data_IF_085636871677
#
_entry.id   IF_085636871677
#
_cell.length_a   1.000
_cell.length_b   1.000
_cell.length_c   1.000
_cell.angle_alpha   90.00
_cell.angle_beta   90.00
_cell.angle_gamma   90.00
#
_symmetry.space_group_name_H-M   'P 1'
#
loop_
_entity.id
_entity.type
_entity.pdbx_description
1 polymer ?
#
# COMPACT_ATOMS: atom_id res chain seq x y z
N UNK A 1 -15.97 3.42 6.78
CA UNK A 1 -15.20 3.01 6.33
C UNK A 1 -14.89 4.52 5.56
N UNK A 2 -13.95 5.07 5.37
CA UNK A 2 -13.37 6.31 4.44
C UNK A 2 -12.66 6.15 3.39
N UNK A 3 -13.00 6.14 1.91
CA UNK A 3 -12.75 5.82 0.89
C UNK A 3 -11.77 6.77 0.22
N UNK A 4 -10.73 6.28 0.33
CA UNK A 4 -9.04 7.40 -0.21
C UNK A 4 -8.70 6.87 -1.64
N UNK A 5 -9.20 7.09 -2.72
CA UNK A 5 -8.65 6.62 -4.01
C UNK A 5 -6.83 7.15 -4.08
N UNK A 6 -6.34 6.06 -4.43
CA UNK A 6 -4.98 6.15 -4.42
C UNK A 6 -4.32 6.93 -6.06
N UNK A 7 -3.84 8.54 -5.95
CA UNK A 7 -3.37 8.40 -7.48
C UNK A 7 -2.71 8.02 -7.94
N UNK A 8 -2.68 7.92 -9.56
CA UNK A 8 -1.87 6.69 -10.04
C UNK A 8 -0.24 7.14 -10.10
N UNK A 9 0.04 8.35 -9.77
CA UNK A 9 1.46 8.72 -9.79
C UNK A 9 1.89 8.42 -8.67
N UNK A 10 1.64 7.45 -7.56
CA UNK A 10 2.31 7.05 -6.58
C UNK A 10 2.41 5.63 -6.83
N UNK A 11 1.62 4.93 -7.28
CA UNK A 11 1.90 3.31 -7.87
C UNK A 11 3.35 3.62 -8.98
N UNK A 12 3.31 4.54 -10.12
CA UNK A 12 3.69 4.47 -10.92
C UNK A 12 5.27 5.08 -10.69
N UNK A 13 5.46 6.06 -9.43
CA UNK A 13 6.59 6.05 -8.36
C UNK A 13 7.11 5.27 -8.09
N UNK A 14 6.54 4.05 -7.04
CA UNK A 14 6.86 2.58 -6.73
C UNK A 14 7.68 2.07 -7.97
N UNK A 15 6.89 1.73 -9.09
CA UNK A 15 7.29 1.13 -9.71
C UNK A 15 8.83 1.53 -10.57
N UNK A 16 9.03 2.98 -10.57
CA UNK A 16 10.47 3.45 -11.06
C UNK A 16 11.62 3.15 -10.52
N UNK A 17 11.02 2.20 -9.02
CA UNK A 17 12.65 1.78 -8.33
C UNK A 17 12.39 0.44 -7.99
N UNK A 18 11.31 0.13 -7.70
CA UNK A 18 10.93 -1.45 -7.51
C UNK A 18 10.47 -2.62 -8.84
N UNK A 19 10.83 -3.61 -8.67
CA UNK A 19 10.44 -4.29 -9.85
C UNK A 19 10.02 -5.93 -8.83
N UNK A 20 8.64 -6.59 -9.12
CA UNK A 20 7.93 -7.80 -8.59
C UNK A 20 8.21 -8.98 -9.62
N UNK A 21 8.78 -9.87 -9.16
CA UNK A 21 8.54 -11.04 -9.95
C UNK A 21 7.65 -12.04 -9.75
N UNK A 22 6.54 -11.77 -10.54
CA UNK A 22 5.01 -12.65 -10.75
C UNK A 22 3.86 -11.68 -10.01
N UNK A 23 2.81 -12.83 -10.27
CA UNK A 23 1.59 -12.27 -9.68
C UNK A 23 1.43 -11.54 -8.48
N UNK A 24 0.92 -10.39 -8.29
CA UNK A 24 0.71 -9.14 -7.51
C UNK A 24 -0.91 -9.10 -6.88
N UNK A 25 -0.96 -9.40 -5.53
CA UNK A 25 -2.30 -9.55 -5.09
C UNK A 25 -2.95 -7.77 -4.26
N UNK A 26 -3.89 -6.99 -4.54
CA UNK A 26 -4.10 -6.00 -3.74
C UNK A 26 -5.47 -6.17 -3.20
N UNK A 27 -5.16 -6.48 -2.14
CA UNK A 27 -6.11 -6.69 -0.91
C UNK A 27 -7.22 -5.60 -0.06
N UNK A 28 -7.13 -4.28 -1.02
CA UNK A 28 -7.78 -3.55 -0.46
C UNK A 28 -8.42 -2.41 -1.75
N UNK A 29 -8.55 -2.71 -2.95
CA UNK A 29 -8.56 -2.51 -4.34
C UNK A 29 -9.25 -1.19 -4.51
N UNK A 30 -10.69 -0.96 -3.61
CA UNK A 30 -11.41 0.10 -3.53
C UNK A 30 -11.71 -0.08 -5.24
N UNK A 31 -11.71 0.97 -6.35
CA UNK A 31 -12.20 1.36 -7.73
C UNK A 31 -10.80 1.01 -8.39
N UNK A 32 -9.70 0.65 -7.84
CA UNK A 32 -9.05 -0.45 -8.86
C UNK A 32 -7.93 0.54 -9.04
N UNK A 33 -7.28 1.60 -8.08
CA UNK A 33 -6.77 2.61 -8.57
C UNK A 33 -4.88 2.25 -8.80
N UNK A 34 -4.85 1.17 -7.73
CA UNK A 34 -3.28 0.73 -8.12
C UNK A 34 -2.99 -0.37 -8.88
N UNK A 35 -4.50 -1.42 -9.36
CA UNK A 35 -4.15 -2.52 -9.75
C UNK A 35 -4.23 -2.65 -11.11
N UNK A 36 -5.14 -1.37 -11.04
CA UNK A 36 -5.30 -0.72 -13.18
C UNK A 36 -3.87 -0.17 -13.25
N UNK A 37 -3.17 0.59 -12.22
CA UNK A 37 -1.57 0.79 -12.71
C UNK A 37 -0.50 -0.13 -12.89
N UNK A 38 -0.50 -1.65 -12.16
CA UNK A 38 -0.17 -2.36 -11.80
C UNK A 38 -0.39 -3.28 -12.87
N UNK A 39 -1.34 -3.67 -13.31
CA UNK A 39 -1.94 -3.84 -14.81
C UNK A 39 -1.33 -3.44 -15.73
N UNK A 40 -1.26 -1.90 -16.18
CA UNK A 40 -0.91 -1.29 -16.75
C UNK A 40 0.43 -2.04 -17.40
N UNK A 41 1.52 -1.50 -16.12
CA UNK A 41 2.90 -2.32 -16.04
C UNK A 41 3.31 -3.46 -16.64
N UNK A 42 2.21 -4.31 -16.42
CA UNK A 42 2.05 -5.65 -17.19
C UNK A 42 1.95 -7.09 -16.53
N UNK A 43 2.14 -6.60 -15.13
CA UNK A 43 1.82 -7.55 -14.06
C UNK A 43 0.33 -8.17 -13.80
N UNK A 44 0.28 -9.42 -13.24
CA UNK A 44 -0.61 -9.97 -13.13
C UNK A 44 -1.48 -9.55 -11.86
N UNK A 45 -2.51 -9.08 -11.82
CA UNK A 45 -2.92 -8.86 -10.29
C UNK A 45 -4.27 -8.97 -10.24
N UNK A 46 -4.43 -10.17 -9.06
CA UNK A 46 -5.64 -10.26 -8.75
C UNK A 46 -5.88 -8.96 -7.34
N UNK A 47 -7.39 -8.39 -7.77
CA UNK A 47 -7.81 -7.18 -6.64
C UNK A 47 -8.91 -7.51 -5.92
N UNK A 48 -9.06 -7.71 -4.90
CA UNK A 48 -10.25 -8.03 -3.64
C UNK A 48 -10.46 -6.47 -2.81
N UNK A 49 -11.23 -6.43 -2.29
CA UNK A 49 -11.98 -5.64 -0.88
C UNK A 49 -12.91 -5.81 -0.41
N UNK A 50 -13.29 -5.72 1.00
CA UNK A 50 -14.15 -6.19 1.76
C UNK A 50 -15.54 -5.26 1.30
N UNK A 51 -15.79 -4.42 0.64
CA UNK A 51 -17.06 -3.64 0.11
C UNK A 51 -16.68 -3.90 -1.27
N UNK A 52 -17.64 -4.38 -2.26
CA UNK A 52 -18.09 -3.96 -3.60
C UNK A 52 -18.17 -2.88 -4.02
N UNK A 53 -17.32 -2.31 -4.98
CA UNK A 53 -17.28 -0.87 -5.74
C UNK A 53 -17.26 -0.77 -6.85
N UNK A 54 -17.13 -2.09 -7.61
CA UNK A 54 -17.33 -2.20 -8.93
C UNK A 54 -16.01 -2.80 -9.74
N UNK A 55 -15.14 -2.67 -8.70
CA UNK A 55 -13.67 -3.18 -8.89
C UNK A 55 -13.21 -4.52 -8.28
N UNK A 56 -12.36 -5.49 -8.72
CA UNK A 56 -12.43 -6.66 -8.03
C UNK A 56 -13.36 -7.19 -7.52
N UNK A 57 -12.63 -8.19 -6.62
CA UNK A 57 -13.54 -8.83 -5.82
C UNK A 57 -14.05 -8.56 -4.69
N UNK A 58 -15.23 -8.40 -4.09
CA UNK A 58 -15.75 -7.21 -3.36
C UNK A 58 -16.59 -8.72 -2.20
N UNK A 59 -16.42 -7.89 -1.07
CA UNK A 59 -16.87 -9.16 0.45
C UNK A 59 -15.91 -10.08 0.54
N UNK A 60 -14.49 -9.26 0.03
CA UNK A 60 -13.15 -10.50 0.54
C UNK A 60 -12.25 -9.63 2.27
N UNK A 61 -12.94 -10.36 3.40
CA UNK A 61 -11.73 -9.90 4.82
C UNK A 61 -10.69 -10.51 4.08
N UNK A 62 -9.65 -9.47 4.00
CA UNK A 62 -8.20 -9.81 4.06
C UNK A 62 -7.67 -9.91 5.12
N UNK A 63 -8.25 -9.49 6.28
CA UNK A 63 -7.33 -9.86 7.58
C UNK A 63 -7.63 -11.04 7.97
N UNK A 64 -8.82 -11.88 7.75
CA UNK A 64 -9.70 -13.21 7.80
C UNK A 64 -9.15 -14.16 6.51
N UNK A 65 -8.19 -13.77 5.61
CA UNK A 65 -8.20 -14.32 4.58
C UNK A 65 -7.03 -15.90 4.95
N UNK A 66 -7.32 -16.80 4.90
CA UNK A 66 -6.50 -18.28 4.77
C UNK A 66 -5.29 -18.38 4.34
N UNK A 67 -5.21 -18.09 2.94
CA UNK A 67 -4.12 -18.04 1.70
C UNK A 67 -3.74 -16.82 1.12
N UNK A 68 -2.57 -16.62 0.59
CA UNK A 68 -2.60 -15.57 -0.33
C UNK A 68 -3.13 -15.92 -1.70
N UNK A 69 -3.51 -14.85 -2.06
CA UNK A 69 -3.74 -14.89 -3.71
C UNK A 69 -2.85 -15.01 -4.83
N UNK A 70 -1.28 -14.53 -4.28
CA UNK A 70 -0.80 -14.22 -5.11
C UNK A 70 0.62 -14.16 -4.45
N UNK A 71 1.45 -14.44 -5.23
CA UNK A 71 3.64 -14.07 -4.79
C UNK A 71 3.40 -12.74 -4.07
N UNK A 72 3.53 -11.44 -4.52
CA UNK A 72 3.71 -10.26 -3.78
C UNK A 72 1.92 -9.29 -3.36
N UNK A 73 2.16 -8.44 -2.03
CA UNK A 73 0.93 -7.91 -2.09
C UNK A 73 1.41 -6.26 -1.75
N UNK A 74 0.56 -5.56 -2.45
CA UNK A 74 0.91 -4.68 -2.44
C UNK A 74 -0.65 -3.50 -2.56
N UNK A 75 -0.45 -2.43 -1.84
CA UNK A 75 -1.80 -1.96 -1.36
C UNK A 75 -1.80 -0.61 -1.02
N UNK A 76 -2.96 -0.21 -0.80
CA UNK A 76 -3.03 1.41 0.16
C UNK A 76 -4.26 0.51 1.29
N UNK A 77 -3.94 0.20 2.14
CA UNK A 77 -4.89 0.16 3.41
C UNK A 77 -5.57 0.79 3.34
N UNK A 78 -7.02 0.12 4.53
CA UNK A 78 -7.75 1.64 4.70
C UNK A 78 -7.06 2.49 6.35
N UNK A 79 -7.47 3.45 5.90
CA UNK A 79 -7.32 4.19 6.73
C UNK A 79 -8.45 4.24 7.83
N UNK A 80 -8.24 3.97 9.26
CA UNK A 80 -9.07 3.74 10.34
C UNK A 80 -8.01 4.15 11.80
N UNK A 81 -9.47 4.14 12.84
CA UNK A 81 -8.37 4.30 14.49
C UNK A 81 -8.47 2.66 14.65
N UNK A 82 -7.42 2.55 16.01
CA UNK A 82 -7.12 0.92 16.41
C UNK A 82 -6.21 0.02 15.61
N UNK A 83 -5.45 1.02 14.65
CA UNK A 83 -4.23 0.16 14.05
C UNK A 83 -4.03 -1.06 12.55
N UNK A 84 -5.51 -0.41 12.33
CA UNK A 84 -6.34 -1.51 11.05
C UNK A 84 -4.96 -1.39 9.84
N UNK A 85 -4.00 -0.40 9.23
CA UNK A 85 -2.98 -0.70 8.32
C UNK A 85 -1.82 -1.46 9.01
N UNK A 86 -1.15 -1.29 10.36
CA UNK A 86 -0.47 -2.08 11.11
C UNK A 86 -1.27 -3.94 10.96
N UNK A 87 -2.64 -4.22 11.57
CA UNK A 87 -3.02 -5.40 10.88
C UNK A 87 -3.21 -5.74 9.62
N UNK A 88 -3.13 -4.97 8.40
CA UNK A 88 -2.76 -5.07 7.22
C UNK A 88 -1.35 -5.60 6.72
N UNK A 89 -0.33 -4.79 7.45
CA UNK A 89 0.78 -5.07 7.24
C UNK A 89 1.31 -6.43 7.84
N UNK A 90 1.00 -6.75 8.75
CA UNK A 90 1.29 -8.12 9.33
C UNK A 90 0.67 -9.64 8.78
N UNK A 91 -0.94 -9.03 8.53
CA UNK A 91 -1.37 -10.38 7.55
C UNK A 91 -0.81 -10.20 5.94
N UNK A 92 -0.26 -8.68 5.50
CA UNK A 92 0.73 -9.31 4.14
C UNK A 92 2.00 -9.93 4.80
N UNK A 93 2.59 -9.74 5.83
CA UNK A 93 4.06 -10.21 6.17
C UNK A 93 3.97 -11.74 6.35
N UNK A 94 2.93 -12.60 7.23
CA UNK A 94 2.53 -14.07 7.25
C UNK A 94 2.50 -14.64 5.58
N UNK A 95 1.73 -13.97 5.16
CA UNK A 95 1.05 -14.24 3.95
C UNK A 95 2.40 -14.55 2.89
N UNK A 96 3.15 -13.58 2.67
CA UNK A 96 4.76 -13.10 1.61
C UNK A 96 5.52 -13.97 2.41
N UNK A 97 5.60 -14.62 3.18
CA UNK A 97 6.38 -15.55 4.03
C UNK A 97 6.20 -16.71 3.39
N UNK A 98 4.63 -17.22 3.11
CA UNK A 98 4.94 -18.48 2.62
C UNK A 98 4.99 -18.61 1.02
N UNK A 99 4.63 -17.31 0.52
CA UNK A 99 5.11 -17.21 -1.05
C UNK A 99 6.15 -17.03 -1.35
N UNK A 100 6.92 -16.41 -0.32
CA UNK A 100 8.46 -16.13 -0.79
C UNK A 100 8.34 -14.53 -1.67
N UNK A 101 7.22 -13.86 -1.18
CA UNK A 101 7.12 -12.45 -2.02
C UNK A 101 7.31 -11.40 -1.21
N UNK A 102 6.98 -10.59 -1.66
CA UNK A 102 7.14 -8.80 -1.29
C UNK A 102 6.12 -7.78 -0.69
N UNK A 103 6.20 -7.67 0.46
CA UNK A 103 4.94 -6.61 0.90
C UNK A 103 5.21 -4.79 0.13
N UNK A 104 4.25 -4.31 -0.64
CA UNK A 104 4.45 -2.68 -0.03
C UNK A 104 3.15 -2.25 0.12
N UNK A 105 3.45 -1.29 1.44
CA UNK A 105 2.38 -0.95 1.70
C UNK A 105 2.05 0.96 1.93
N UNK A 106 1.21 1.37 0.94
CA UNK A 106 0.84 2.89 0.60
C UNK A 106 0.42 3.80 2.04
N UNK A 107 1.68 3.93 3.45
CA UNK A 107 1.15 4.87 4.13
C UNK A 107 1.36 6.09 4.31
N UNK A 108 0.38 6.64 5.40
CA UNK A 108 0.53 7.89 6.30
C UNK A 108 1.80 8.72 6.77
N UNK A 109 2.85 9.14 6.48
CA UNK A 109 3.70 9.91 6.82
C UNK A 109 3.87 9.99 8.41
N UNK A 110 2.66 10.74 8.65
CA UNK A 110 3.17 10.90 10.41
C UNK A 110 2.72 9.74 11.12
N UNK A 111 2.06 8.45 10.70
CA UNK A 111 2.21 7.11 10.71
C UNK A 111 3.89 6.52 11.22
N UNK A 112 4.50 7.13 10.30
CA UNK A 112 6.09 6.31 10.97
C UNK A 112 6.55 6.41 11.81
N UNK A 113 6.60 7.74 12.60
CA UNK A 113 7.44 7.33 14.10
C UNK A 113 5.90 6.82 15.25
N UNK A 114 5.19 6.50 15.13
CA UNK A 114 4.02 5.73 16.21
C UNK A 114 4.72 4.75 16.49
N UNK A 115 4.96 5.78 17.95
CA UNK A 115 5.46 4.68 19.05
C UNK A 115 5.03 2.91 19.19
N UNK A 116 3.54 2.50 18.61
CA UNK A 116 3.58 1.39 18.61
C UNK A 116 4.02 0.44 17.18
N UNK A 117 4.55 1.51 16.27
CA UNK A 117 5.45 0.45 15.78
C UNK A 117 6.76 0.12 15.69
N UNK A 118 7.58 0.72 16.41
CA UNK A 118 8.82 0.62 17.29
C UNK A 118 9.33 -0.69 17.46
N UNK A 119 8.66 -1.21 17.90
CA UNK A 119 8.87 -2.68 18.34
C UNK A 119 8.92 -3.70 16.86
N UNK A 120 7.61 -3.22 16.05
CA UNK A 120 7.00 -4.05 15.01
C UNK A 120 7.84 -4.29 13.78
N UNK A 121 8.61 -2.77 13.59
CA UNK A 121 9.35 -2.40 12.46
C UNK A 121 10.73 -2.77 12.89
N UNK A 122 10.95 -2.55 14.10
CA UNK A 122 12.52 -2.70 14.40
C UNK A 122 12.56 -4.39 14.32
N UNK A 123 11.45 -5.64 14.68
CA UNK A 123 11.73 -6.76 14.76
C UNK A 123 11.50 -7.29 13.22
N UNK A 124 10.50 -6.64 12.45
CA UNK A 124 11.17 -7.01 11.14
C UNK A 124 10.72 -5.70 10.11
N UNK A 125 12.31 -5.00 10.14
CA UNK A 125 12.43 -4.13 9.33
C UNK A 125 11.70 -4.07 7.63
N UNK A 126 11.36 -2.95 7.59
CA UNK A 126 11.35 -2.92 5.90
C UNK A 126 12.51 -2.81 5.07
N UNK A 127 12.54 -3.26 4.03
CA UNK A 127 13.59 -2.95 3.34
C UNK A 127 13.98 -1.62 2.47
N UNK A 128 12.84 -0.91 2.62
CA UNK A 128 13.20 0.20 1.26
C UNK A 128 11.86 1.21 2.50
N UNK A 129 11.94 2.20 2.83
CA UNK A 129 11.01 3.69 2.85
C UNK A 129 11.14 4.56 1.78
N UNK A 130 10.37 4.72 1.48
CA UNK A 130 10.38 5.77 0.09
C UNK A 130 9.33 6.97 -0.03
N UNK A 131 9.61 8.26 0.17
CA UNK A 131 8.89 9.14 0.82
C UNK A 131 8.40 9.74 -0.78
N UNK A 132 7.23 10.08 -1.09
CA UNK A 132 6.36 10.78 -1.88
C UNK A 132 6.29 11.76 -1.60
N UNK A 133 6.90 12.58 -2.75
CA UNK A 133 6.59 14.43 -2.81
C UNK A 133 5.18 14.58 -3.12
N UNK A 134 4.56 15.78 -3.52
CA UNK A 134 3.48 16.47 -3.81
C UNK A 134 2.36 15.65 -4.52
N UNK A 135 1.76 14.41 -3.56
CA UNK A 135 0.29 13.90 -3.18
C UNK A 135 -0.31 14.17 -2.69
N UNK A 136 -1.61 14.52 -3.48
CA UNK A 136 -2.79 15.16 -2.87
C UNK A 136 -4.24 13.46 -3.04
N UNK A 137 -4.18 13.32 -1.77
CA UNK A 137 -5.50 12.36 -1.84
C UNK A 137 -6.59 12.60 -1.21
N UNK A 138 -7.57 13.03 -2.30
CA UNK A 138 -8.74 14.03 -2.03
C UNK A 138 -9.94 12.61 -0.90
N UNK A 139 -10.99 12.71 -0.25
CA UNK A 139 -11.75 12.29 -0.07
C UNK A 139 -12.47 11.91 -1.32
N UNK A 140 -13.16 10.53 -1.40
CA UNK A 140 -13.80 10.04 -2.65
C UNK A 140 -13.34 10.88 -4.00
N UNK A 141 -12.09 11.11 -3.88
CA UNK A 141 -11.28 11.65 -5.23
C UNK A 141 -11.79 13.06 -5.51
N UNK A 142 -12.15 13.86 -4.76
CA UNK A 142 -13.09 15.01 -5.52
C UNK A 142 -12.51 16.23 -4.04
N UNK A 143 -12.32 17.48 -4.80
CA UNK A 143 -11.81 18.46 -4.10
C UNK A 143 -13.16 18.99 -3.22
N UNK A 144 -13.07 18.97 -1.95
CA UNK A 144 -14.26 19.76 -0.72
C UNK A 144 -13.45 20.58 -0.14
N UNK A 145 -14.27 21.88 -0.07
CA UNK A 145 -13.73 23.03 1.10
C UNK A 145 -13.55 22.62 2.07
N UNK A 146 -14.14 21.67 2.62
CA UNK A 146 -14.43 21.01 4.11
C UNK A 146 -12.75 19.85 4.46
N UNK A 147 -12.55 19.59 3.26
CA UNK A 147 -11.43 18.14 3.56
C UNK A 147 -10.34 19.03 2.92
N UNK A 148 -9.41 20.25 2.96
CA UNK A 148 -8.59 20.70 2.81
C UNK A 148 -7.55 20.43 3.57
N UNK A 149 -7.53 19.90 4.93
CA UNK A 149 -6.65 19.59 6.27
C UNK A 149 -6.51 18.19 5.93
N UNK A 150 -7.17 17.30 4.89
CA UNK A 150 -6.93 15.69 4.42
C UNK A 150 -6.41 15.60 3.29
N UNK A 151 -6.68 16.46 2.06
CA UNK A 151 -5.92 16.46 1.13
C UNK A 151 -4.92 16.52 1.50
N UNK A 152 -3.80 17.07 2.46
CA UNK A 152 -2.49 17.37 2.59
C UNK A 152 -1.54 16.30 3.55
N UNK A 153 -2.07 14.92 3.70
CA UNK A 153 -1.44 14.32 4.24
C UNK A 153 -0.37 13.90 3.12
N UNK A 154 0.97 13.31 3.48
CA UNK A 154 2.03 13.15 3.38
C UNK A 154 1.92 11.28 3.34
N UNK A 155 2.31 10.88 2.44
CA UNK A 155 2.38 9.25 1.93
C UNK A 155 3.91 9.00 1.92
N UNK A 156 4.13 7.93 1.81
CA UNK A 156 5.52 7.03 1.93
C UNK A 156 4.58 5.49 1.62
N UNK A 157 5.94 5.37 0.55
CA UNK A 157 5.81 3.20 0.46
C UNK A 157 6.67 2.61 1.47
N UNK A 158 6.53 2.12 2.32
CA UNK A 158 7.29 0.90 2.89
C UNK A 158 7.23 -0.90 2.51
N UNK A 159 8.12 -1.20 1.90
CA UNK A 159 8.67 -2.20 1.25
C UNK A 159 9.27 -3.31 2.24
N UNK A 160 8.62 -4.21 2.15
CA UNK A 160 9.33 -5.76 2.64
C UNK A 160 9.76 -6.77 1.94
N UNK A 161 10.72 -7.03 1.79
CA UNK A 161 11.48 -8.08 0.74
C UNK A 161 11.65 -9.40 1.42
N UNK A 162 11.61 -10.41 1.01
CA UNK A 162 12.32 -11.66 1.75
C UNK A 162 13.32 -11.97 1.76
N UNK A 163 13.67 -12.26 3.00
CA UNK A 163 15.23 -12.01 3.45
C UNK A 163 15.79 -11.11 3.80
N UNK A 164 15.35 -10.12 3.65
CA UNK A 164 15.67 -9.05 4.34
C UNK A 164 15.93 -8.70 5.40
N UNK A 165 17.82 -8.22 5.56
CA UNK A 165 18.33 -7.97 7.14
C UNK A 165 18.90 -6.45 7.26
N UNK A 166 19.07 -5.65 8.15
CA UNK A 166 19.55 -4.50 8.32
C UNK A 166 18.12 -3.28 8.41
N UNK A 167 18.55 -2.08 8.20
CA UNK A 167 18.27 -1.23 8.25
C UNK A 167 17.81 -0.46 7.30
N UNK A 168 16.23 0.10 6.99
CA UNK A 168 15.69 0.23 5.54
C UNK A 168 16.63 1.13 5.19
N UNK A 169 16.76 0.96 3.66
CA UNK A 169 17.46 2.06 3.11
C UNK A 169 15.81 3.41 2.67
N UNK A 170 16.20 4.29 2.85
CA UNK A 170 15.53 5.95 2.27
C UNK A 170 15.59 6.48 1.50
N UNK A 171 14.81 6.58 0.62
CA UNK A 171 14.61 7.43 -0.47
C UNK A 171 13.71 8.78 -0.86
N UNK A 172 13.60 9.33 -1.71
CA UNK A 172 12.43 10.53 -2.75
C UNK A 172 12.44 10.00 -3.75
N UNK A 173 10.93 9.70 -3.76
CA UNK A 173 10.01 9.51 -5.14
C UNK A 173 9.59 11.01 -5.40
N UNK A 174 9.59 11.38 -7.05
CA UNK A 174 8.86 12.16 -7.55
C UNK A 174 7.17 11.90 -7.92
N UNK A 175 6.38 12.31 -7.80
CA UNK A 175 5.34 12.21 -8.11
C UNK A 175 4.64 12.89 -9.01
N UNK A 176 5.41 14.19 -9.50
CA UNK A 176 5.44 15.31 -10.26
C UNK A 176 6.03 14.53 -11.63
N UNK A 177 6.78 13.62 -11.72
CA UNK A 177 7.31 13.15 -13.01
C UNK A 177 6.62 12.47 -13.15
N UNK A 178 5.03 11.65 -12.94
CA UNK A 178 4.24 10.81 -13.59
C UNK A 178 2.78 11.52 -13.38
N UNK A 179 2.79 12.39 -13.17
CA UNK A 179 1.44 13.42 -13.83
C UNK A 179 0.90 13.70 -15.06
#
# INVERSE_FOLDING_TARGET
MEFYPTPPEATRALLSVESFDGPIWEPACGDGAIARELSSAGYHVTATDLVDRGFGEGGFDFLKSAKPLAKHIITNPPYGTHGLGDAFVRRALIHTRKSGGSVAMLLNLRSLANPDRHKKFTKTPPAAIYFLDDLTCWPEGKPTTKSARIARQQYYWAVWKPGHIGAPKCWWLSTRDFK
#
